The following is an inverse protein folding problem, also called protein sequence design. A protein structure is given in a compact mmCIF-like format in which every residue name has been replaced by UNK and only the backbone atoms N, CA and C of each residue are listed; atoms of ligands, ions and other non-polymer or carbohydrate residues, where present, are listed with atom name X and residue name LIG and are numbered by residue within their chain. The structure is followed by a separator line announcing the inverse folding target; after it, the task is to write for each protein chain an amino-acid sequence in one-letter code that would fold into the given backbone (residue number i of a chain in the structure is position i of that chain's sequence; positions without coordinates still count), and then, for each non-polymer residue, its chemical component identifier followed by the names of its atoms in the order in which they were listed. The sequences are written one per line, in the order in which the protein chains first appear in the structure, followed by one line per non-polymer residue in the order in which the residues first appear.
data_IF_299087602682
#
_entry.id   IF_299087602682
#
_cell.length_a   1.000
_cell.length_b   1.000
_cell.length_c   1.000
_cell.angle_alpha   90.00
_cell.angle_beta   90.00
_cell.angle_gamma   90.00
#
_symmetry.space_group_name_H-M   'P 1'
#
loop_
_entity.id
_entity.type
_entity.pdbx_description
1 polymer ?
#
# COMPACT_ATOMS: atom_id res chain seq x y z
N UNK A 1 23.41 -10.95 10.03
CA UNK A 1 22.73 -11.33 9.68
C UNK A 1 23.48 -11.22 7.99
N UNK A 2 22.75 -11.63 7.08
CA UNK A 2 23.62 -11.27 5.67
C UNK A 2 22.74 -10.28 5.35
N UNK A 3 23.19 -9.08 4.19
CA UNK A 3 22.64 -8.24 3.79
C UNK A 3 21.02 -8.99 2.73
N UNK A 4 21.50 -10.31 2.59
CA UNK A 4 19.72 -10.97 1.90
C UNK A 4 18.87 -11.02 2.68
N UNK A 5 18.60 -11.31 3.56
CA UNK A 5 18.17 -11.85 5.10
C UNK A 5 17.56 -10.71 5.09
N UNK A 6 18.11 -9.27 5.27
CA UNK A 6 17.25 -7.63 5.63
C UNK A 6 16.16 -8.06 4.29
N UNK A 7 16.94 -8.03 3.01
CA UNK A 7 15.69 -7.81 2.03
C UNK A 7 14.58 -8.95 2.44
N UNK A 8 14.74 -10.31 2.31
CA UNK A 8 13.48 -11.02 2.57
C UNK A 8 12.61 -10.82 4.06
N UNK A 9 13.18 -10.10 4.62
CA UNK A 9 12.69 -9.44 5.73
C UNK A 9 12.04 -7.97 5.83
N UNK A 10 12.37 -7.33 5.70
CA UNK A 10 11.72 -5.83 5.05
C UNK A 10 10.89 -5.96 4.19
N UNK A 11 10.92 -6.38 2.77
CA UNK A 11 10.14 -6.77 2.21
C UNK A 11 8.62 -6.78 2.45
N UNK A 12 8.49 -8.03 3.12
CA UNK A 12 7.11 -8.68 3.49
C UNK A 12 6.26 -7.12 4.69
N UNK A 13 7.25 -7.07 5.41
CA UNK A 13 6.88 -6.17 6.72
C UNK A 13 6.28 -4.92 5.88
N UNK A 14 7.31 -3.95 5.43
CA UNK A 14 6.93 -3.05 4.39
C UNK A 14 5.97 -3.39 3.64
N UNK A 15 5.93 -3.87 2.89
CA UNK A 15 4.75 -4.76 1.44
C UNK A 15 3.25 -4.82 2.94
N UNK A 16 3.41 -5.69 3.63
CA UNK A 16 2.08 -5.23 4.54
C UNK A 16 1.63 -4.38 5.24
N UNK A 17 2.44 -3.07 5.71
CA UNK A 17 2.62 -2.21 6.49
C UNK A 17 1.87 -1.29 5.58
N UNK A 18 2.46 -0.94 4.27
CA UNK A 18 2.00 0.10 2.99
C UNK A 18 0.67 -0.74 2.83
N UNK A 19 0.15 -1.91 2.75
CA UNK A 19 -1.07 -2.93 2.27
C UNK A 19 -1.96 -2.34 3.44
N UNK A 20 -1.77 -2.34 4.57
CA UNK A 20 -2.82 -2.26 5.68
C UNK A 20 -2.91 -0.43 5.74
N UNK A 21 -1.96 0.52 5.75
CA UNK A 21 -2.12 1.56 5.73
C UNK A 21 -2.73 2.07 4.46
N UNK A 22 -2.85 1.76 3.63
CA UNK A 22 -3.56 1.72 2.16
C UNK A 22 -4.60 1.23 2.03
N UNK A 23 -5.53 0.51 2.57
CA UNK A 23 -6.69 -0.40 2.96
C UNK A 23 -7.48 0.77 4.14
N UNK A 24 -6.67 1.30 5.05
CA UNK A 24 -7.22 1.98 6.16
C UNK A 24 -7.56 3.41 5.62
N UNK A 25 -6.97 4.11 4.49
CA UNK A 25 -6.71 4.96 4.48
C UNK A 25 -8.00 5.00 2.78
N UNK A 26 -8.22 4.47 1.99
CA UNK A 26 -8.94 3.86 1.41
C UNK A 26 -10.84 3.52 2.26
N UNK A 27 -10.83 3.12 3.16
CA UNK A 27 -12.01 2.75 3.65
C UNK A 27 -11.89 4.06 4.73
N UNK A 28 -11.19 5.23 4.60
CA UNK A 28 -11.68 6.65 5.24
C UNK A 28 -12.21 7.39 4.24
N UNK A 29 -11.73 7.26 2.88
CA UNK A 29 -11.76 7.98 1.39
C UNK A 29 -13.52 7.56 1.52
N UNK A 30 -13.81 6.53 1.37
CA UNK A 30 -15.34 5.57 1.49
C UNK A 30 -16.15 6.29 2.47
N UNK A 31 -15.83 6.04 3.92
CA UNK A 31 -16.98 6.50 4.43
C UNK A 31 -17.09 7.78 4.95
N UNK A 32 -15.52 8.71 4.38
CA UNK A 32 -16.11 10.50 3.90
C UNK A 32 -17.32 10.73 2.81
N UNK A 33 -17.59 9.51 2.27
CA UNK A 33 -18.65 9.30 0.76
C UNK A 33 -19.80 8.56 1.03
N UNK A 34 -19.84 7.40 1.78
CA UNK A 34 -20.79 6.84 2.43
C UNK A 34 -21.33 7.44 3.59
N UNK A 35 -22.66 7.97 3.28
CA UNK A 35 -23.72 8.67 4.47
C UNK A 35 -24.71 7.47 4.40
N UNK A 36 -24.93 6.29 4.11
CA UNK A 36 -25.82 5.28 4.48
C UNK A 36 -25.04 4.16 4.22
N UNK A 37 -26.15 2.69 4.52
CA UNK A 37 -26.31 1.43 4.68
C UNK A 37 -24.88 0.65 4.00
N UNK A 38 -23.75 0.99 2.89
CA UNK A 38 -23.48 0.49 1.88
C UNK A 38 -21.78 -0.32 2.43
N UNK A 39 -21.39 0.43 3.89
CA UNK A 39 -20.19 0.63 4.15
C UNK A 39 -19.94 -0.79 4.43
N UNK A 40 -21.07 -1.42 4.69
CA UNK A 40 -20.75 -3.39 4.73
C UNK A 40 -20.34 -4.45 3.73
N UNK A 41 -21.02 -3.49 2.61
CA UNK A 41 -20.78 -4.32 0.90
C UNK A 41 -19.47 -3.91 0.60
N UNK A 42 -18.70 -2.89 0.69
CA UNK A 42 -17.22 -2.54 0.55
C UNK A 42 -16.03 -3.47 1.22
N UNK A 43 -16.60 -4.52 2.09
CA UNK A 43 -15.40 -5.22 3.08
C UNK A 43 -14.32 -5.65 2.02
N UNK A 44 -15.58 -6.31 1.74
CA UNK A 44 -15.21 -7.81 0.93
C UNK A 44 -13.71 -6.68 -0.31
N UNK A 45 -14.18 -5.85 -0.87
CA UNK A 45 -13.41 -5.36 -2.04
C UNK A 45 -12.26 -4.46 -1.09
N UNK A 46 -12.51 -4.13 0.04
CA UNK A 46 -11.43 -3.50 0.65
C UNK A 46 -9.94 -4.29 0.63
N UNK A 47 -10.48 -5.68 1.42
CA UNK A 47 -9.64 -6.97 1.50
C UNK A 47 -8.94 -7.19 0.39
N UNK A 48 -9.49 -7.18 -0.89
CA UNK A 48 -8.84 -7.61 -2.43
C UNK A 48 -8.11 -6.33 -2.14
N UNK A 49 -8.35 -5.50 -2.46
CA UNK A 49 -7.06 -4.06 -2.85
C UNK A 49 -6.64 -4.14 -2.02
N UNK A 50 -6.67 -4.12 -0.60
CA UNK A 50 -5.63 -3.96 0.21
C UNK A 50 -4.75 -5.53 0.26
N UNK A 51 -4.60 -6.50 -0.45
CA UNK A 51 -3.85 -7.39 -0.21
C UNK A 51 -3.52 -7.03 -1.78
N UNK A 52 -3.92 -6.80 -2.71
CA UNK A 52 -2.98 -6.20 -4.08
C UNK A 52 -2.19 -5.08 -3.91
N UNK A 53 -2.40 -4.08 -3.04
CA UNK A 53 -1.31 -3.09 -2.71
C UNK A 53 -0.39 -3.91 -1.53
N UNK A 54 -0.53 -4.25 -0.96
CA UNK A 54 0.21 -5.24 -0.35
C UNK A 54 1.38 -6.31 -0.87
N UNK A 55 1.03 -6.83 -1.92
CA UNK A 55 1.64 -7.54 -3.05
C UNK A 55 2.64 -6.82 -3.78
N UNK A 56 2.27 -5.24 -4.14
CA UNK A 56 3.03 -4.70 -5.05
C UNK A 56 3.51 -3.48 -4.05
N UNK A 57 3.56 -3.28 -3.23
CA UNK A 57 4.42 -3.04 -2.19
C UNK A 57 5.52 -4.16 -1.47
N UNK A 58 4.96 -5.09 -1.48
CA UNK A 58 6.39 -5.98 -0.87
C UNK A 58 7.31 -6.32 -2.40
N UNK A 59 6.85 -6.50 -3.37
CA UNK A 59 7.57 -6.45 -4.94
C UNK A 59 8.67 -5.09 -4.64
N UNK A 60 7.81 -3.96 -4.70
CA UNK A 60 8.26 -2.68 -4.97
C UNK A 60 9.72 -2.69 -3.64
N UNK A 61 9.87 -2.59 -2.25
CA UNK A 61 10.08 -2.82 -1.34
C UNK A 61 11.73 -3.70 -1.60
N UNK A 62 11.17 -4.97 -1.89
CA UNK A 62 12.46 -6.06 -2.36
C UNK A 62 13.16 -5.55 -3.32
N UNK A 63 12.63 -4.78 -4.69
CA UNK A 63 13.58 -4.61 -5.56
C UNK A 63 14.40 -2.90 -5.43
N UNK A 64 13.55 -2.68 -4.63
CA UNK A 64 14.95 -0.92 -4.15
C UNK A 64 16.00 -1.22 -2.92
N UNK A 65 15.45 -2.36 -1.95
CA UNK A 65 16.18 -2.60 -0.51
C UNK A 65 17.36 -3.43 -1.12
N UNK A 66 17.10 -4.79 -2.13
CA UNK A 66 18.09 -5.33 -3.14
C UNK A 66 18.64 -5.29 -3.93
N UNK A 67 18.03 -4.24 -4.73
CA UNK A 67 19.12 -3.56 -5.97
C UNK A 67 19.58 -2.14 -5.22
N UNK A 68 19.43 -0.90 -4.95
CA UNK A 68 19.42 -0.01 -4.27
C UNK A 68 20.34 -0.12 -3.36
N UNK A 69 20.03 -1.07 -2.31
CA UNK A 69 19.97 -0.80 -0.82
C UNK A 69 21.42 -1.58 -0.31
N UNK A 70 22.17 -2.63 -1.24
CA UNK A 70 23.09 -2.86 -1.51
C UNK A 70 24.66 -1.67 -1.88
N UNK A 71 24.23 -0.39 -2.47
CA UNK A 71 25.00 0.41 -2.22
C UNK A 71 24.77 1.51 -1.77
N UNK A 72 23.23 1.86 -1.23
CA UNK A 72 23.00 3.14 -0.33
C UNK A 72 21.56 2.79 0.19
N UNK A 73 21.92 2.38 1.64
CA UNK A 73 20.79 1.86 2.21
C UNK A 73 19.72 2.79 2.39
N UNK A 74 20.56 4.02 2.93
CA UNK A 74 18.95 5.38 3.19
C UNK A 74 18.35 5.50 1.45
N UNK A 75 19.08 5.89 0.26
CA UNK A 75 18.54 6.06 -0.98
C UNK A 75 17.10 4.81 -1.21
N UNK A 76 17.64 3.77 -0.57
CA UNK A 76 16.37 2.73 -1.01
C UNK A 76 15.44 3.14 0.11
N UNK A 77 15.89 3.36 1.04
CA UNK A 77 14.59 3.74 1.79
C UNK A 77 13.86 4.58 1.65
N UNK A 78 14.56 5.53 1.35
CA UNK A 78 13.55 7.10 0.16
C UNK A 78 12.78 6.29 -1.09
N UNK A 79 13.43 5.75 -1.54
CA UNK A 79 13.08 5.56 -2.84
C UNK A 79 11.93 4.64 -2.61
N UNK A 80 11.99 3.72 -1.50
CA UNK A 80 10.92 2.44 -0.90
C UNK A 80 9.43 3.47 -0.26
N UNK A 81 10.02 4.26 0.85
CA UNK A 81 8.95 5.22 1.21
C UNK A 81 8.36 6.58 -0.12
N UNK A 82 9.02 6.66 -0.70
CA UNK A 82 8.25 7.35 -1.80
C UNK A 82 7.56 6.71 -2.71
N UNK A 83 7.75 5.49 -3.62
CA UNK A 83 6.94 4.37 -3.94
C UNK A 83 5.96 3.82 -3.86
N UNK A 84 5.72 3.96 -2.08
CA UNK A 84 4.86 3.43 -1.30
C UNK A 84 3.51 4.25 -1.00
N UNK A 85 4.24 5.44 -1.00
CA UNK A 85 3.07 6.84 -1.19
C UNK A 85 2.63 7.11 -2.31
N UNK A 86 3.34 7.08 -3.67
CA UNK A 86 2.40 7.11 -4.76
C UNK A 86 1.44 5.71 -5.22
N UNK A 87 2.08 4.77 -4.65
CA UNK A 87 1.15 3.48 -4.96
C UNK A 87 -0.57 3.83 -4.02
N UNK A 88 -0.13 4.28 -3.01
CA UNK A 88 -1.20 4.47 -1.92
C UNK A 88 -2.24 5.85 -2.45
N UNK A 89 -1.45 6.68 -2.84
CA UNK A 89 -2.00 8.05 -3.16
C UNK A 89 -3.07 7.74 -4.97
N UNK A 90 -2.26 6.56 -5.87
CA UNK A 90 -3.13 6.49 -6.72
C UNK A 90 -4.23 5.37 -6.45
N UNK A 91 -4.40 4.22 -5.59
CA UNK A 91 -5.46 3.68 -4.93
C UNK A 91 -6.88 4.48 -4.03
N UNK A 92 -5.80 5.59 -3.64
CA UNK A 92 -7.03 6.27 -3.17
C UNK A 92 -7.65 7.26 -4.18
N UNK A 93 -6.94 7.52 -4.28
CA UNK A 93 -7.46 8.65 -5.82
C UNK A 93 -8.33 8.36 -6.62
N UNK A 94 -7.88 6.79 -7.60
CA UNK A 94 -8.55 6.26 -8.33
C UNK A 94 -9.92 5.62 -7.62
N UNK A 95 -9.99 5.14 -6.19
CA UNK A 95 -10.83 4.17 -6.00
C UNK A 95 -11.99 4.94 -5.09
N UNK A 96 -11.45 6.42 -4.61
CA UNK A 96 -11.96 6.96 -3.54
C UNK A 96 -13.92 7.04 -3.86
N UNK A 97 -14.45 6.55 -5.03
CA UNK A 97 -16.05 6.78 -5.00
C UNK A 97 -16.74 5.33 -5.74
N UNK A 98 -16.23 4.62 -4.67
CA UNK A 98 -17.58 3.48 -5.39
C UNK A 98 -18.51 3.58 -5.57
N UNK A 99 -18.54 3.39 -7.28
CA UNK A 99 -20.03 3.58 -7.86
C UNK A 99 -20.70 4.66 -8.00
N UNK A 100 -19.53 5.84 -8.35
CA UNK A 100 -20.02 7.31 -8.88
C UNK A 100 -20.88 8.21 -7.89
N UNK A 101 -21.49 7.54 -6.79
CA UNK A 101 -22.32 8.48 -5.74
C UNK A 101 -21.06 9.93 -5.26
N UNK A 102 -21.85 10.99 -5.90
CA UNK A 102 -21.36 12.33 -5.51
C UNK A 102 -21.22 12.54 -4.23
N UNK A 103 -20.43 12.73 -3.76
CA UNK A 103 -19.80 13.99 -3.00
C UNK A 103 -19.76 14.49 -3.71
#
# INVERSE_FOLDING_TARGET
MTRGQWGCAVAPVAGLATGVLGAVLLAAAWRACDVGVNGAANGLALIFYGALLAIMAAVWWGVFIGYVGRWNLTAALLGGTAGAAVMVWIFVALLQVPNGYRC
#
